data_IF_353377836730
#
_entry.id   IF_353377836730
#
_cell.length_a   1.000
_cell.length_b   1.000
_cell.length_c   1.000
_cell.angle_alpha   90.00
_cell.angle_beta   90.00
_cell.angle_gamma   90.00
#
_symmetry.space_group_name_H-M   'P 1'
#
loop_
_entity.id
_entity.type
_entity.pdbx_description
1 polymer ?
#
# COMPACT_ATOMS: atom_id res chain seq x y z
N UNK A 1 17.60 -0.36 8.65
CA UNK A 1 16.62 0.93 8.74
C UNK A 1 15.24 1.17 8.60
N UNK A 2 14.52 1.49 9.35
CA UNK A 2 12.67 0.71 9.73
C UNK A 2 12.06 2.33 9.92
N UNK A 3 10.90 2.43 8.98
CA UNK A 3 10.36 3.75 9.22
C UNK A 3 8.78 3.50 9.77
N UNK A 4 8.28 3.59 10.40
CA UNK A 4 6.45 3.50 10.84
C UNK A 4 6.13 4.93 10.98
N UNK A 5 4.97 4.71 9.96
CA UNK A 5 4.07 5.51 9.93
C UNK A 5 2.60 5.07 10.97
N UNK A 6 2.78 5.94 12.20
CA UNK A 6 0.84 5.64 12.51
C UNK A 6 0.22 6.63 12.11
N UNK A 7 -1.11 5.86 11.15
CA UNK A 7 -2.00 6.87 10.72
C UNK A 7 -3.35 7.50 12.01
N UNK A 8 -2.60 7.90 12.75
CA UNK A 8 -3.06 8.23 14.01
C UNK A 8 -3.71 10.13 14.22
N UNK A 9 -3.76 10.58 13.32
CA UNK A 9 -3.97 12.46 13.07
C UNK A 9 -3.70 12.71 11.37
N UNK A 10 -4.59 13.49 10.84
CA UNK A 10 -4.71 14.40 9.53
C UNK A 10 -3.65 15.18 9.17
N UNK A 11 -2.91 15.50 10.47
CA UNK A 11 -1.37 17.03 10.51
C UNK A 11 -0.35 16.67 9.46
N UNK A 12 -0.05 15.38 10.17
CA UNK A 12 1.76 15.06 9.74
C UNK A 12 1.75 13.74 10.29
N UNK A 13 2.71 12.71 9.68
CA UNK A 13 3.10 11.35 9.35
C UNK A 13 4.81 11.45 9.63
N UNK A 14 5.06 11.17 11.17
CA UNK A 14 6.84 11.26 11.36
C UNK A 14 6.94 13.11 11.36
N UNK A 15 7.90 13.39 10.75
CA UNK A 15 8.22 14.53 10.23
C UNK A 15 7.62 15.31 9.05
N UNK A 16 7.03 14.72 8.36
CA UNK A 16 6.29 15.03 6.89
C UNK A 16 4.74 15.56 7.06
N UNK A 17 4.72 17.38 6.80
CA UNK A 17 3.08 17.44 6.80
C UNK A 17 2.26 16.39 5.54
N UNK A 18 0.71 16.77 5.84
CA UNK A 18 -0.23 15.80 5.17
C UNK A 18 -0.85 17.23 4.29
N UNK A 19 -0.51 16.78 2.88
CA UNK A 19 -1.70 17.26 2.45
C UNK A 19 -2.75 16.44 2.17
N UNK A 20 -4.60 16.98 3.13
CA UNK A 20 -5.14 16.33 2.93
C UNK A 20 -6.62 16.14 1.93
N UNK A 21 -7.07 15.25 1.16
CA UNK A 21 -8.06 15.74 0.29
C UNK A 21 -9.25 14.86 0.89
N UNK A 22 -10.55 15.66 0.62
CA UNK A 22 -11.39 15.15 1.29
C UNK A 22 -12.18 15.35 2.81
N UNK A 23 -12.55 14.16 3.28
CA UNK A 23 -12.40 14.60 4.84
C UNK A 23 -12.67 12.96 5.66
N UNK A 24 -10.80 12.57 5.48
CA UNK A 24 -10.97 11.17 5.98
C UNK A 24 -11.01 11.55 7.60
N UNK A 25 -11.59 9.99 8.20
CA UNK A 25 -11.64 10.07 9.51
C UNK A 25 -10.70 8.91 10.27
N UNK A 26 -10.54 10.01 10.98
CA UNK A 26 -9.43 8.26 12.29
C UNK A 26 -10.56 7.84 12.98
N UNK A 27 -10.37 6.48 12.71
CA UNK A 27 -10.96 5.63 13.37
C UNK A 27 -10.29 4.18 14.08
N UNK A 28 -10.44 3.92 15.08
CA UNK A 28 -9.92 2.06 15.51
C UNK A 28 -9.49 1.66 14.36
N UNK A 29 -8.34 0.78 14.57
CA UNK A 29 -7.46 -0.15 13.86
C UNK A 29 -6.98 -1.45 14.70
N UNK A 30 -6.40 -2.24 14.19
CA UNK A 30 -6.11 -3.57 14.47
C UNK A 30 -4.68 -3.23 15.57
N UNK A 31 -4.30 -2.61 15.48
CA UNK A 31 -2.69 -1.81 16.04
C UNK A 31 -2.59 -0.58 15.91
N UNK A 32 -3.94 0.18 16.52
CA UNK A 32 -3.78 1.24 16.82
C UNK A 32 -5.05 2.10 16.34
N UNK A 33 -4.51 3.34 15.95
CA UNK A 33 -5.43 4.12 15.09
C UNK A 33 -5.22 3.99 13.55
N UNK A 34 -6.37 4.03 12.87
CA UNK A 34 -6.77 4.06 11.70
C UNK A 34 -6.77 5.02 10.58
N UNK A 35 -7.14 5.46 9.45
CA UNK A 35 -7.62 6.62 8.58
C UNK A 35 -8.54 5.68 7.27
N UNK A 36 -9.83 6.21 7.97
CA UNK A 36 -10.68 5.35 6.78
C UNK A 36 -11.23 6.50 5.69
N UNK A 37 -11.38 5.75 4.34
CA UNK A 37 -11.73 6.44 3.14
C UNK A 37 -12.87 6.40 2.81
N UNK A 38 -13.71 7.53 2.16
CA UNK A 38 -14.37 7.20 1.46
C UNK A 38 -15.06 6.60 -0.02
N UNK A 39 -14.03 6.44 -0.98
CA UNK A 39 -13.63 5.73 -2.36
C UNK A 39 -13.95 6.94 -3.33
N UNK A 40 -14.08 8.18 -3.22
CA UNK A 40 -14.49 9.22 -4.12
C UNK A 40 -13.37 10.36 -3.76
N UNK A 41 -13.00 10.92 -2.95
CA UNK A 41 -12.39 12.05 -2.69
C UNK A 41 -11.46 12.36 -1.35
N UNK A 42 -10.88 10.91 -0.30
CA UNK A 42 -10.57 10.97 0.62
C UNK A 42 -9.20 10.37 0.63
N UNK A 43 -7.74 10.99 0.63
CA UNK A 43 -6.75 11.02 0.14
C UNK A 43 -5.71 11.39 1.36
N UNK A 44 -4.69 10.92 1.35
CA UNK A 44 -3.44 11.73 2.31
C UNK A 44 -2.27 11.74 1.16
N UNK A 45 -1.51 12.96 0.94
CA UNK A 45 -0.55 13.10 0.07
C UNK A 45 0.99 13.22 0.73
N UNK A 46 1.61 12.96 0.97
CA UNK A 46 3.40 13.26 1.53
C UNK A 46 4.33 13.52 0.77
N UNK A 47 4.82 14.22 0.69
CA UNK A 47 6.33 14.85 0.17
C UNK A 47 7.13 14.27 -0.06
N UNK A 48 7.28 12.77 0.33
CA UNK A 48 8.43 12.37 0.85
C UNK A 48 8.52 10.71 0.01
N UNK A 49 9.27 10.29 -0.47
CA UNK A 49 9.18 8.30 -0.43
C UNK A 49 10.08 7.73 0.20
N UNK A 50 9.51 6.78 1.57
CA UNK A 50 10.20 6.17 1.97
C UNK A 50 11.13 4.62 1.45
N UNK A 51 10.90 4.45 0.42
CA UNK A 51 11.70 3.72 -0.68
C UNK A 51 12.55 4.32 -1.29
N UNK A 52 12.56 5.89 -0.92
CA UNK A 52 14.15 5.86 -1.90
C UNK A 52 15.27 6.02 -1.64
N UNK A 53 16.21 4.94 -2.64
CA UNK A 53 17.76 4.78 -2.31
C UNK A 53 17.83 3.39 -1.83
N UNK A 54 16.65 2.84 -1.43
CA UNK A 54 16.35 1.01 -1.24
C UNK A 54 16.92 0.34 -2.72
N UNK A 55 17.44 -0.52 -2.41
CA UNK A 55 17.91 -1.39 -3.25
C UNK A 55 16.62 -3.34 -3.03
N UNK A 56 16.46 -3.35 -1.70
CA UNK A 56 15.63 -4.18 -0.78
C UNK A 56 15.00 -3.80 -0.05
N UNK A 57 13.41 -4.17 0.17
CA UNK A 57 12.45 -3.58 1.27
C UNK A 57 11.53 -4.53 1.41
N UNK A 58 11.01 -4.54 2.66
CA UNK A 58 9.44 -4.94 2.63
C UNK A 58 8.52 -3.67 2.81
N UNK A 59 7.54 -3.69 2.62
CA UNK A 59 6.55 -2.77 3.38
C UNK A 59 5.12 -3.45 3.87
N UNK A 60 4.54 -3.03 4.92
CA UNK A 60 3.83 -3.53 5.50
C UNK A 60 2.55 -2.78 5.84
N UNK A 61 1.63 -3.30 6.03
CA UNK A 61 -0.15 -2.74 6.55
C UNK A 61 -1.44 -3.50 7.26
N UNK A 62 -1.68 -2.53 7.65
CA UNK A 62 -2.90 -2.86 8.20
C UNK A 62 -3.89 -1.94 7.20
N UNK A 63 -5.10 -3.20 6.53
CA UNK A 63 -5.87 -2.82 6.13
C UNK A 63 -7.25 -3.56 5.72
N UNK A 64 -8.20 -2.69 4.98
CA UNK A 64 -9.55 -2.99 5.49
C UNK A 64 -10.20 -2.71 4.00
N UNK A 65 -10.82 -3.30 3.15
CA UNK A 65 -11.32 -2.72 1.93
C UNK A 65 -12.86 -2.76 2.34
N UNK A 66 -13.25 -1.77 2.33
CA UNK A 66 -15.08 -1.97 1.95
C UNK A 66 -16.19 -1.91 1.23
N UNK A 67 -16.85 -2.60 0.82
CA UNK A 67 -18.00 -2.86 -0.09
C UNK A 67 -18.29 -1.29 -0.88
N UNK A 68 -18.84 -1.23 -2.00
CA UNK A 68 -19.26 -0.14 -2.82
C UNK A 68 -17.92 0.38 -3.18
N UNK A 69 -17.18 0.06 -3.41
CA UNK A 69 -15.33 0.90 -3.50
C UNK A 69 -15.79 0.58 -5.29
N UNK A 70 -14.59 1.68 -5.87
CA UNK A 70 -14.72 0.87 -7.17
C UNK A 70 -13.94 -0.29 -7.54
N UNK A 71 -14.26 -0.95 -8.42
CA UNK A 71 -13.81 -2.74 -8.77
C UNK A 71 -12.14 -2.88 -9.20
N UNK A 72 -11.32 -1.50 -9.57
CA UNK A 72 -9.67 -1.50 -9.03
C UNK A 72 -9.74 0.05 -8.64
N UNK A 73 -9.05 -0.30 -7.01
CA UNK A 73 -8.30 0.84 -6.56
C UNK A 73 -7.27 0.55 -5.61
N UNK A 74 -6.32 1.98 -5.82
CA UNK A 74 -5.32 2.41 -5.35
C UNK A 74 -5.23 2.66 -4.33
N UNK A 75 -4.67 2.24 -3.07
CA UNK A 75 -4.39 2.95 -1.72
C UNK A 75 -3.21 3.06 -1.00
N UNK A 76 -2.31 2.75 -1.71
CA UNK A 76 -0.83 3.04 -1.11
C UNK A 76 0.02 3.44 -2.74
N UNK A 77 0.61 4.27 -2.83
CA UNK A 77 1.48 4.86 -4.10
C UNK A 77 2.78 5.18 -3.73
N UNK A 78 3.65 4.94 -3.99
CA UNK A 78 4.95 5.18 -3.45
C UNK A 78 6.01 5.75 -4.86
N UNK A 79 6.33 6.54 -5.36
CA UNK A 79 7.18 7.16 -5.89
C UNK A 79 6.69 8.27 -7.41
N UNK A 80 6.56 7.95 -8.12
CA UNK A 80 6.11 8.89 -9.11
C UNK A 80 4.65 8.74 -9.80
N UNK A 81 3.68 9.58 -10.15
CA UNK A 81 2.84 9.34 -10.93
C UNK A 81 2.74 8.77 -12.22
N UNK A 82 3.69 9.10 -13.16
CA UNK A 82 3.92 8.29 -14.70
C UNK A 82 5.20 7.82 -14.45
N UNK A 83 5.79 7.83 -13.71
CA UNK A 83 7.05 7.00 -13.43
C UNK A 83 7.47 5.83 -12.72
N UNK A 84 9.10 6.09 -12.32
CA UNK A 84 9.28 4.64 -11.32
C UNK A 84 8.62 4.87 -9.80
N UNK A 85 7.59 3.45 -9.75
CA UNK A 85 6.76 3.62 -8.58
C UNK A 85 6.78 2.05 -8.18
N UNK A 86 5.87 2.06 -6.65
CA UNK A 86 5.76 0.92 -6.13
C UNK A 86 4.27 1.26 -5.82
N UNK A 87 2.72 0.72 -6.54
CA UNK A 87 1.70 0.43 -5.56
C UNK A 87 0.85 -0.65 -4.84
N UNK A 88 0.35 -0.76 -3.85
CA UNK A 88 -0.40 -1.67 -3.36
C UNK A 88 -2.06 -1.58 -4.25
N UNK A 89 -2.51 -2.28 -4.74
CA UNK A 89 -3.81 -2.08 -5.01
C UNK A 89 -4.80 -3.46 -4.98
N UNK A 90 -6.08 -3.02 -4.67
CA UNK A 90 -7.02 -4.05 -4.35
C UNK A 90 -8.00 -3.81 -5.78
N UNK A 91 -8.60 -5.04 -6.35
CA UNK A 91 -9.78 -5.61 -6.88
C UNK A 91 -10.42 -6.11 -6.17
N UNK A 92 -11.69 -5.46 -6.01
CA UNK A 92 -13.12 -6.16 -5.74
C UNK A 92 -14.04 -6.76 -7.19
N UNK A 93 -14.23 -8.06 -6.65
CA UNK A 93 -15.03 -8.80 -7.21
C UNK A 93 -16.42 -8.51 -7.96
N UNK A 94 -17.13 -7.71 -6.51
CA UNK A 94 -18.75 -7.18 -7.16
C UNK A 94 -19.05 -8.72 -6.13
N UNK A 95 -19.00 -9.46 -5.43
CA UNK A 95 -19.73 -10.31 -5.01
C UNK A 95 -19.31 -10.46 -3.35
N UNK A 96 -18.60 -9.24 -2.38
CA UNK A 96 -18.34 -9.82 -1.46
C UNK A 96 -16.71 -9.84 -1.40
N UNK A 97 -16.16 -10.01 -2.07
CA UNK A 97 -14.78 -9.89 -1.70
C UNK A 97 -13.84 -9.70 -2.40
N UNK A 98 -12.50 -9.54 -2.42
CA UNK A 98 -11.51 -8.86 -2.91
C UNK A 98 -10.05 -10.11 -3.25
N UNK A 99 -8.97 -8.96 -3.70
CA UNK A 99 -7.92 -9.88 -4.02
C UNK A 99 -6.63 -8.35 -3.66
N UNK A 100 -5.55 -9.30 -4.03
CA UNK A 100 -4.53 -8.25 -3.60
C UNK A 100 -4.06 -8.08 -5.25
N UNK A 101 -3.81 -7.15 -5.54
CA UNK A 101 -2.52 -6.36 -6.58
C UNK A 101 -1.29 -5.40 -5.98
N UNK A 102 -0.63 -6.06 -6.47
CA UNK A 102 1.00 -5.53 -5.99
C UNK A 102 1.53 -4.85 -7.82
N UNK A 103 1.96 -3.16 -7.74
CA UNK A 103 2.39 -3.53 -8.99
C UNK A 103 3.67 -2.53 -8.76
N UNK A 104 5.02 -3.07 -9.37
CA UNK A 104 5.92 -2.64 -9.43
C UNK A 104 6.62 -2.09 -10.40
N UNK A 105 7.14 -0.73 -11.25
CA UNK A 105 7.78 0.24 -12.00
C UNK A 105 9.05 0.64 -11.88
N UNK A 106 10.02 0.26 -12.75
CA UNK A 106 11.15 0.37 -12.03
C UNK A 106 12.03 0.13 -13.82
N UNK A 107 12.90 1.65 -14.10
CA UNK A 107 13.72 1.60 -15.30
C UNK A 107 12.41 1.01 -16.36
N UNK A 108 12.90 0.32 -16.81
CA UNK A 108 12.52 -0.26 -18.71
C UNK A 108 12.21 -1.55 -18.03
N UNK A 109 11.57 -1.78 -16.56
CA UNK A 109 10.79 -3.20 -15.83
C UNK A 109 9.36 -2.54 -15.21
N UNK A 110 8.75 -3.04 -15.77
CA UNK A 110 7.07 -3.17 -14.79
C UNK A 110 6.70 -4.47 -14.66
N UNK A 111 5.78 -4.68 -13.57
CA UNK A 111 4.92 -5.68 -13.02
C UNK A 111 4.08 -5.64 -12.34
N UNK A 112 2.68 -5.93 -12.59
CA UNK A 112 1.51 -6.03 -11.59
C UNK A 112 1.68 -7.72 -10.95
N UNK A 113 1.85 -7.95 -9.97
CA UNK A 113 1.35 -8.84 -9.14
C UNK A 113 0.52 -9.49 -8.81
N UNK A 114 -0.25 -10.32 -9.23
CA UNK A 114 -1.59 -10.76 -8.54
C UNK A 114 -2.28 -12.20 -8.62
N UNK A 115 -3.00 -12.76 -7.89
CA UNK A 115 -3.76 -14.03 -7.84
C UNK A 115 -5.31 -14.14 -8.18
N UNK A 116 -5.88 -14.43 -8.66
CA UNK A 116 -7.70 -13.78 -8.87
C UNK A 116 -8.08 -15.25 -8.02
N UNK A 117 -7.43 -16.30 -7.75
CA UNK A 117 -7.65 -17.29 -7.07
C UNK A 117 -7.75 -16.93 -5.40
N UNK A 118 -6.82 -15.98 -4.92
CA UNK A 118 -6.85 -15.98 -3.94
C UNK A 118 -8.14 -14.57 -3.28
N UNK A 119 -8.98 -15.22 -3.03
CA UNK A 119 -10.19 -14.19 -2.34
C UNK A 119 -10.26 -13.78 -0.93
N UNK A 120 -10.61 -12.90 -0.24
CA UNK A 120 -10.96 -12.49 0.68
C UNK A 120 -12.21 -11.37 0.70
N UNK A 121 -12.95 -12.13 2.08
CA UNK A 121 -13.81 -10.99 2.31
C UNK A 121 -13.98 -9.86 2.53
N UNK A 122 -14.80 -8.58 1.86
CA UNK A 122 -14.47 -7.27 2.34
C UNK A 122 -15.23 -7.21 3.85
N UNK A 123 -14.62 -5.66 4.16
CA UNK A 123 -15.31 -4.95 5.70
C UNK A 123 -14.33 -5.91 6.51
N UNK A 124 -13.03 -6.89 6.76
CA UNK A 124 -12.27 -7.36 7.78
C UNK A 124 -11.18 -6.71 7.17
N UNK A 125 -10.26 -6.49 8.74
CA UNK A 125 -9.18 -6.52 8.44
C UNK A 125 -8.03 -7.23 8.40
N UNK A 126 -6.85 -6.66 7.52
CA UNK A 126 -5.83 -7.95 6.46
C UNK A 126 -4.61 -7.74 7.14
N UNK A 127 -3.22 -8.11 7.50
CA UNK A 127 -2.46 -7.33 7.05
C UNK A 127 -1.55 -7.85 5.96
N UNK A 128 -1.23 -6.86 5.25
CA UNK A 128 -0.04 -6.85 4.30
C UNK A 128 0.87 -6.85 3.72
N UNK A 129 1.66 -7.71 3.22
CA UNK A 129 3.30 -7.02 2.77
C UNK A 129 3.37 -7.71 1.74
N UNK A 130 4.62 -6.59 0.94
CA UNK A 130 5.03 -6.89 0.15
C UNK A 130 6.47 -6.88 0.24
N UNK A 131 7.63 -7.97 -0.24
CA UNK A 131 8.83 -7.73 0.05
C UNK A 131 9.12 -7.61 -1.89
N UNK A 132 10.88 -6.81 -1.88
CA UNK A 132 11.38 -6.72 -2.74
C UNK A 132 12.97 -7.13 -2.56
N UNK A 133 13.46 -8.28 -3.11
CA UNK A 133 15.08 -8.49 -2.71
C UNK A 133 15.85 -7.77 -4.23
N UNK A 134 15.25 -7.05 -4.98
CA UNK A 134 16.24 -6.18 -6.34
C UNK A 134 15.68 -6.88 -7.87
N UNK A 135 15.19 -8.28 -7.49
CA UNK A 135 15.23 -9.21 -8.34
C UNK A 135 13.50 -9.92 -8.74
N UNK A 136 12.83 -10.54 -7.31
CA UNK A 136 12.12 -10.98 -7.24
C UNK A 136 10.90 -10.14 -6.07
N UNK A 137 9.92 -9.69 -6.28
CA UNK A 137 8.84 -9.80 -5.80
C UNK A 137 8.35 -10.92 -5.01
N UNK A 138 7.56 -10.37 -4.43
CA UNK A 138 6.35 -11.44 -3.43
C UNK A 138 5.29 -10.81 -2.34
N UNK A 139 4.22 -11.00 -2.50
CA UNK A 139 3.11 -10.07 -1.54
C UNK A 139 2.36 -11.26 -0.74
N UNK A 140 1.80 -10.56 0.55
CA UNK A 140 1.51 -11.63 1.23
C UNK A 140 0.16 -11.14 1.56
N UNK A 141 -0.83 -11.58 2.35
CA UNK A 141 -1.92 -11.36 3.01
C UNK A 141 -2.25 -12.45 3.84
N UNK A 142 -1.87 -11.93 5.29
CA UNK A 142 -2.13 -12.40 6.64
C UNK A 142 -0.69 -13.38 6.85
N UNK A 143 0.50 -12.92 6.51
CA UNK A 143 1.64 -13.61 6.22
C UNK A 143 1.59 -14.83 5.53
N UNK A 144 0.38 -15.11 4.78
CA UNK A 144 0.84 -16.34 3.80
C UNK A 144 1.37 -15.43 2.08
N UNK A 145 2.00 -16.25 1.56
CA UNK A 145 2.52 -15.81 0.47
C UNK A 145 1.28 -15.82 -0.73
N UNK A 146 0.54 -14.87 -1.55
CA UNK A 146 0.16 -15.22 -2.48
C UNK A 146 -0.06 -15.19 -4.30
N UNK A 147 1.38 -14.22 -4.03
CA UNK A 147 1.85 -13.99 -5.70
C UNK A 147 3.44 -14.05 -5.66
N UNK A 148 4.19 -14.29 -6.28
CA UNK A 148 5.69 -13.98 -6.28
C UNK A 148 5.85 -14.17 -7.79
N UNK A 149 6.92 -13.23 -8.11
CA UNK A 149 7.54 -13.34 -9.68
C UNK A 149 8.50 -12.06 -10.20
N UNK A 150 9.24 -12.08 -10.94
CA UNK A 150 10.82 -11.58 -10.92
C UNK A 150 10.38 -10.36 -11.32
N UNK A 151 11.17 -9.21 -10.74
CA UNK A 151 10.76 -7.90 -11.31
C UNK A 151 12.52 -7.44 -11.30
N UNK A 152 12.68 -6.63 -12.15
CA UNK A 152 14.15 -6.19 -12.50
C UNK A 152 14.03 -4.60 -11.21
N UNK A 153 14.44 -4.49 -10.36
CA UNK A 153 14.15 -3.17 -9.41
C UNK A 153 15.59 -2.44 -9.23
N UNK A 154 15.34 -1.26 -9.98
CA UNK A 154 16.60 -0.61 -9.52
C UNK A 154 15.93 1.17 -8.44
N UNK A 155 16.68 1.25 -7.36
CA UNK A 155 16.54 2.12 -6.15
C UNK A 155 15.47 3.33 -6.89
N UNK A 156 14.60 3.43 -6.19
CA UNK A 156 14.17 4.73 -6.93
C UNK A 156 14.78 5.94 -6.43
N UNK A 157 14.80 6.64 -6.96
CA UNK A 157 15.20 8.46 -6.48
C UNK A 157 14.81 9.55 -6.33
N UNK A 158 13.60 9.16 -6.04
CA UNK A 158 12.89 10.15 -5.18
C UNK A 158 11.08 9.85 -5.23
N UNK A 159 10.50 10.93 -5.35
CA UNK A 159 9.01 10.44 -5.90
C UNK A 159 8.36 11.27 -4.36
N UNK A 160 6.89 10.60 -4.77
CA UNK A 160 5.62 11.61 -3.36
C UNK A 160 5.28 9.97 -3.17
N UNK A 161 4.44 9.91 -1.85
CA UNK A 161 3.44 8.97 -1.63
C UNK A 161 2.29 9.95 -1.47
N UNK A 162 1.19 8.46 -1.98
CA UNK A 162 -0.42 9.15 -1.67
C UNK A 162 -1.15 8.23 -1.15
N UNK A 163 -1.93 8.10 -0.01
CA UNK A 163 -2.71 7.05 0.57
C UNK A 163 -4.12 7.03 0.20
N UNK A 164 -4.77 6.03 0.05
CA UNK A 164 -6.47 6.20 -0.49
C UNK A 164 -6.56 6.35 -1.89
N UNK A 165 -5.28 6.81 -2.42
CA UNK A 165 -5.68 7.09 -3.77
C UNK A 165 -4.37 6.68 -4.70
N UNK A 166 -4.08 6.75 -6.37
CA UNK A 166 -3.21 6.83 -6.81
C UNK A 166 -2.74 8.78 -6.96
N UNK A 167 -1.67 8.53 -7.26
CA UNK A 167 -0.49 10.33 -7.01
C UNK A 167 -1.57 11.04 -8.08
N UNK A 168 -2.33 10.50 -9.21
CA UNK A 168 -2.32 11.08 -10.22
C UNK A 168 -3.86 11.56 -9.80
N UNK A 169 -4.59 11.07 -8.44
CA UNK A 169 -5.98 11.44 -8.39
C UNK A 169 -6.79 10.79 -8.87
N UNK A 170 -6.58 8.97 -9.50
CA UNK A 170 -7.95 8.22 -9.66
C UNK A 170 -7.79 6.73 -9.10
N UNK A 171 -8.81 6.25 -9.01
CA UNK A 171 -8.70 4.57 -8.59
C UNK A 171 -8.74 4.88 -6.90
N UNK A 172 -9.74 5.77 -6.07
CA UNK A 172 -10.12 6.21 -5.08
C UNK A 172 -10.18 4.87 -4.40
N UNK A 173 -9.44 4.83 -3.24
CA UNK A 173 -9.83 3.61 -2.56
C UNK A 173 -11.09 3.86 -1.15
N UNK A 174 -11.81 2.76 -1.03
CA UNK A 174 -12.92 2.92 0.01
C UNK A 174 -12.79 1.68 1.11
N UNK A 175 -12.28 2.70 2.16
CA UNK A 175 -11.99 1.39 3.34
C UNK A 175 -10.68 1.94 4.23
N UNK A 176 -10.28 1.57 5.08
CA UNK A 176 -9.19 1.73 5.82
C UNK A 176 -8.05 1.01 5.92
N UNK A 177 -7.09 2.46 6.32
CA UNK A 177 -5.72 1.78 6.51
C UNK A 177 -5.27 2.57 7.87
N UNK A 178 -4.13 1.03 8.21
CA UNK A 178 -3.64 1.80 9.63
C UNK A 178 -2.22 1.58 9.81
N UNK A 179 -1.37 0.93 10.64
CA UNK A 179 -0.12 1.62 10.53
C UNK A 179 0.78 1.09 9.03
N UNK A 180 1.67 1.70 8.43
CA UNK A 180 2.53 1.00 7.82
C UNK A 180 3.67 1.63 7.78
N UNK A 181 4.24 0.40 8.03
CA UNK A 181 5.97 -0.17 8.05
C UNK A 181 7.05 -0.15 6.77
N UNK A 182 7.59 0.55 7.12
CA UNK A 182 9.08 0.21 5.99
C UNK A 182 10.32 -0.09 6.12
N UNK A 183 10.94 -1.39 5.90
CA UNK A 183 11.92 -2.18 6.16
C UNK A 183 13.47 -2.21 4.99
N UNK A 184 14.46 -1.66 5.57
CA UNK A 184 15.11 -1.73 4.15
C UNK A 184 15.91 -3.41 4.64
N UNK A 185 15.05 -3.97 3.83
CA UNK A 185 15.40 -5.42 4.02
C UNK A 185 14.32 -6.27 3.40
N UNK A 186 14.36 -7.87 2.74
CA UNK A 186 13.40 -8.53 2.98
C UNK A 186 13.18 -9.45 4.39
N UNK A 187 11.94 -9.42 4.84
CA UNK A 187 11.43 -9.97 6.18
C UNK A 187 11.28 -11.05 6.11
N UNK A 188 10.69 -12.04 6.45
CA UNK A 188 10.55 -13.55 6.74
C UNK A 188 9.21 -13.33 7.34
N UNK A 189 7.99 -14.00 7.09
CA UNK A 189 7.06 -13.79 7.78
C UNK A 189 6.58 -13.97 8.73
N UNK A 190 7.54 -14.58 9.38
CA UNK A 190 7.38 -14.47 10.99
C UNK A 190 8.06 -13.18 11.61
N UNK A 191 8.51 -12.38 10.81
CA UNK A 191 9.20 -10.95 11.03
C UNK A 191 8.17 -9.82 10.95
N UNK A 192 6.64 -10.23 10.06
CA UNK A 192 6.08 -9.01 9.84
C UNK A 192 5.49 -8.64 11.33
N UNK A 193 4.40 -7.58 10.79
CA UNK A 193 3.60 -7.04 12.63
C UNK A 193 2.69 -7.85 12.65
N UNK A 194 2.83 -7.53 13.91
CA UNK A 194 1.33 -8.97 14.61
C UNK A 194 1.06 -8.25 15.63
#
# INVERSE_FOLDING_TARGET
MQIVWELDNLEQLDDNKLDVSGRPAVIAGPYGPAIEFDGVQDALFIGTNPLAGLEVFTIELAFRPDEGGLAEQRFLHLGEANGDRVLFETRLTGTGYWYLDTYISSGDSDRALLNEGHLHPVGEWYHLALTCDGRDETNFVNGVEEASGPVDFAPLTGGQTAIGVRLNRVCWFKGAIGQIRFTAGVLAPEEFMR
#
